data_IF_603570195806
#
_entry.id   IF_603570195806
#
_cell.length_a   1.000
_cell.length_b   1.000
_cell.length_c   1.000
_cell.angle_alpha   90.00
_cell.angle_beta   90.00
_cell.angle_gamma   90.00
#
_symmetry.space_group_name_H-M   'P 1'
#
loop_
_entity.id
_entity.type
_entity.pdbx_description
1 polymer ?
#
# COMPACT_ATOMS: atom_id res chain seq x y z
N UNK A 1 -8.20 -4.55 24.93
CA UNK A 1 -7.08 -4.60 23.98
C UNK A 1 -6.14 -5.89 25.29
N UNK A 2 -5.63 -7.35 24.61
CA UNK A 2 -4.87 -7.71 25.27
C UNK A 2 -3.26 -7.85 24.79
N UNK A 3 -2.35 -8.33 25.49
CA UNK A 3 -1.17 -8.44 25.74
C UNK A 3 -0.93 -9.18 24.01
N UNK A 4 -1.63 -10.62 23.69
CA UNK A 4 -1.80 -11.29 22.33
C UNK A 4 -1.66 -10.14 21.14
N UNK A 5 -2.95 -9.23 21.03
CA UNK A 5 -3.97 -8.23 20.44
C UNK A 5 -2.41 -7.42 19.51
N UNK A 6 -1.88 -7.26 20.87
CA UNK A 6 -0.72 -5.75 20.77
C UNK A 6 0.17 -6.51 19.55
N UNK A 7 0.47 -7.51 20.05
CA UNK A 7 1.88 -8.16 19.85
C UNK A 7 1.45 -8.59 18.23
N UNK A 8 0.45 -8.97 17.89
CA UNK A 8 -0.05 -9.19 16.58
C UNK A 8 -0.46 -7.99 15.48
N UNK A 9 -0.73 -6.86 16.53
CA UNK A 9 -0.36 -5.57 15.73
C UNK A 9 0.54 -4.95 15.48
N UNK A 10 1.84 -5.21 16.43
CA UNK A 10 2.90 -4.66 15.79
C UNK A 10 3.75 -5.31 14.65
N UNK A 11 3.45 -6.74 14.90
CA UNK A 11 3.73 -7.97 13.87
C UNK A 11 3.53 -7.51 12.61
N UNK A 12 1.86 -7.27 12.34
CA UNK A 12 1.69 -6.74 11.06
C UNK A 12 2.01 -5.11 10.49
N UNK A 13 1.98 -3.98 11.81
CA UNK A 13 2.55 -2.87 11.32
C UNK A 13 4.46 -3.30 10.48
N UNK A 14 5.09 -4.20 11.30
CA UNK A 14 6.26 -4.35 11.24
C UNK A 14 6.16 -5.34 9.51
N UNK A 15 5.45 -6.01 9.33
CA UNK A 15 5.38 -7.01 8.22
C UNK A 15 5.05 -6.27 7.02
N UNK A 16 4.25 -5.36 6.97
CA UNK A 16 4.05 -3.96 5.94
C UNK A 16 4.31 -2.76 5.89
N UNK A 17 5.16 -2.47 6.37
CA UNK A 17 5.95 -1.38 7.04
C UNK A 17 7.30 -1.46 7.67
N UNK A 18 7.60 -2.46 7.62
CA UNK A 18 9.59 -2.69 8.39
C UNK A 18 9.28 -1.83 9.81
N UNK A 19 9.37 -0.80 9.92
CA UNK A 19 9.18 -0.66 11.07
C UNK A 19 7.61 0.50 11.53
N UNK A 20 7.27 0.63 12.93
CA UNK A 20 6.67 1.22 13.35
C UNK A 20 6.67 2.74 13.16
N UNK A 21 8.13 3.27 12.98
CA UNK A 21 8.41 4.82 12.89
C UNK A 21 7.43 4.86 11.01
N UNK A 22 8.20 4.50 10.22
CA UNK A 22 7.70 4.19 8.62
C UNK A 22 6.33 4.62 8.48
N UNK A 23 5.62 3.24 9.45
CA UNK A 23 4.05 2.81 9.25
C UNK A 23 3.27 4.51 9.71
N UNK A 24 3.76 4.98 10.70
CA UNK A 24 3.14 6.57 11.11
C UNK A 24 4.18 7.75 10.51
N UNK A 25 4.93 7.36 9.66
CA UNK A 25 5.39 8.58 8.86
C UNK A 25 4.31 8.44 7.56
N UNK A 26 3.75 7.08 7.20
CA UNK A 26 3.25 7.09 6.18
C UNK A 26 1.71 7.17 6.10
N UNK A 27 1.39 6.57 7.03
CA UNK A 27 -0.40 6.66 7.71
C UNK A 27 -0.72 7.89 8.11
N UNK A 28 0.38 8.76 8.85
CA UNK A 28 -0.03 10.41 9.48
C UNK A 28 -0.56 9.75 10.50
N UNK A 29 -0.90 8.72 11.34
CA UNK A 29 -0.91 8.71 12.39
C UNK A 29 -0.29 8.96 13.61
N UNK A 30 -0.43 9.81 14.42
CA UNK A 30 0.48 10.34 15.74
C UNK A 30 1.42 9.56 16.20
N UNK A 31 2.47 9.62 16.34
CA UNK A 31 3.43 8.34 16.91
C UNK A 31 3.31 8.18 18.59
N UNK A 32 3.18 9.10 19.05
CA UNK A 32 2.94 9.17 20.70
C UNK A 32 2.10 7.86 21.46
N UNK A 33 0.93 8.20 20.23
CA UNK A 33 -0.34 7.36 19.98
C UNK A 33 -0.30 6.16 20.27
N UNK A 34 0.55 5.54 18.99
CA UNK A 34 0.97 4.48 18.28
C UNK A 34 2.29 3.90 18.92
N UNK A 35 3.09 4.57 20.09
CA UNK A 35 4.12 3.55 20.58
C UNK A 35 3.64 3.51 22.23
N UNK A 36 2.26 4.20 22.20
CA UNK A 36 1.69 3.86 23.93
C UNK A 36 0.54 2.89 23.43
N UNK A 37 0.10 2.37 22.35
CA UNK A 37 -0.87 1.73 22.15
C UNK A 37 -0.20 0.20 22.13
N UNK A 38 1.06 0.28 21.30
CA UNK A 38 1.63 -1.73 21.13
C UNK A 38 2.62 -1.17 22.55
N UNK A 39 2.67 -0.26 23.49
CA UNK A 39 3.12 -1.02 24.43
C UNK A 39 2.49 -1.47 25.91
N UNK A 40 1.14 -1.16 25.71
CA UNK A 40 -0.04 -1.11 26.32
C UNK A 40 0.10 -0.20 27.63
N UNK A 41 0.16 1.30 27.33
CA UNK A 41 0.40 2.11 27.99
C UNK A 41 -0.38 3.34 27.94
N UNK A 42 -1.19 3.06 26.59
CA UNK A 42 -2.39 4.20 26.63
C UNK A 42 -2.99 4.71 27.67
N UNK A 43 -3.42 5.86 27.69
CA UNK A 43 -4.08 6.12 29.07
C UNK A 43 -6.23 6.55 28.97
N UNK A 44 -5.78 6.43 27.38
CA UNK A 44 -6.89 6.67 26.83
C UNK A 44 -8.34 5.14 26.60
N UNK A 45 -8.88 5.48 25.18
CA UNK A 45 -9.53 3.82 24.71
C UNK A 45 -8.96 3.45 23.81
N UNK A 46 -7.96 2.46 24.34
CA UNK A 46 -7.26 1.58 24.09
C UNK A 46 -7.70 0.57 22.85
N UNK A 47 -8.90 0.09 22.83
CA UNK A 47 -9.84 -1.00 22.03
C UNK A 47 -9.93 0.13 20.68
N UNK A 48 -10.72 1.27 20.74
CA UNK A 48 -10.06 2.55 19.92
C UNK A 48 -9.60 2.86 19.16
N UNK A 49 -8.32 3.02 19.70
CA UNK A 49 -6.94 3.72 18.84
C UNK A 49 -6.45 2.07 18.36
N UNK A 50 -6.35 0.88 19.07
CA UNK A 50 -6.50 -0.34 18.18
C UNK A 50 -7.11 -0.50 16.92
N UNK A 51 -8.29 -0.12 16.57
CA UNK A 51 -9.05 -0.39 15.92
C UNK A 51 -8.48 0.93 14.65
N UNK A 52 -8.32 1.87 15.24
CA UNK A 52 -8.12 3.41 14.19
C UNK A 52 -6.59 2.66 13.32
N UNK A 53 -5.80 1.76 14.23
CA UNK A 53 -4.54 1.55 13.60
C UNK A 53 -4.33 0.19 12.80
N UNK A 54 -5.52 -0.49 13.25
CA UNK A 54 -6.37 -1.29 12.21
C UNK A 54 -6.41 -1.01 11.03
N UNK A 55 -7.40 0.04 10.81
CA UNK A 55 -7.51 0.63 9.73
C UNK A 55 -6.80 1.02 8.96
N UNK A 56 -5.77 2.04 9.59
CA UNK A 56 -4.99 2.62 8.65
C UNK A 56 -3.88 0.99 8.19
N UNK A 57 -3.71 -0.09 8.94
CA UNK A 57 -2.93 -1.13 7.91
C UNK A 57 -3.47 -1.33 7.21
N UNK A 58 -4.99 -1.43 7.17
CA UNK A 58 -6.29 -1.97 6.19
C UNK A 58 -5.99 -1.02 4.65
N UNK A 59 -5.98 0.13 4.88
CA UNK A 59 -5.57 1.10 4.10
C UNK A 59 -3.83 1.62 3.60
N UNK A 60 -3.24 0.67 3.09
CA UNK A 60 -2.12 1.06 2.57
C UNK A 60 -2.14 2.57 1.95
N UNK A 61 -2.00 3.98 2.20
CA UNK A 61 -1.86 4.81 1.46
C UNK A 61 -0.84 4.06 0.31
N UNK A 62 -1.34 4.04 -1.01
CA UNK A 62 -0.34 3.61 -1.84
C UNK A 62 0.53 4.25 -2.18
N UNK A 63 1.74 4.07 -1.38
CA UNK A 63 3.15 4.33 -0.97
C UNK A 63 4.43 4.33 -2.34
N UNK A 64 3.86 5.77 -3.09
CA UNK A 64 5.12 5.43 -4.41
C UNK A 64 5.00 4.85 -5.36
N UNK A 65 3.75 4.63 -6.02
CA UNK A 65 3.14 4.01 -7.35
C UNK A 65 2.80 5.27 -7.99
N UNK A 66 3.83 5.96 -8.50
CA UNK A 66 3.41 7.26 -9.71
C UNK A 66 3.31 6.71 -10.70
N UNK A 67 2.62 7.61 -11.50
CA UNK A 67 2.32 7.24 -13.22
C UNK A 67 3.35 7.06 -13.96
N UNK A 68 4.54 8.21 -13.58
CA UNK A 68 5.97 8.34 -14.04
C UNK A 68 6.72 7.37 -14.22
N UNK A 69 6.86 6.24 -13.45
CA UNK A 69 7.62 5.18 -12.78
C UNK A 69 6.57 4.05 -13.52
N UNK A 70 5.87 3.78 -13.39
CA UNK A 70 5.22 2.90 -14.47
C UNK A 70 5.25 2.88 -15.48
N UNK A 71 5.00 4.04 -16.04
CA UNK A 71 4.87 4.54 -17.69
C UNK A 71 6.11 4.23 -18.30
N UNK A 72 7.46 4.64 -17.50
CA UNK A 72 8.85 4.29 -17.76
C UNK A 72 9.23 2.85 -17.53
N UNK A 73 8.76 2.26 -16.68
CA UNK A 73 9.39 0.51 -16.47
C UNK A 73 8.39 -0.20 -17.83
N UNK A 74 7.02 -0.06 -18.27
CA UNK A 74 6.03 -0.26 -19.01
C UNK A 74 6.86 -0.39 -20.59
N UNK A 75 7.70 1.22 -20.65
CA UNK A 75 8.05 1.51 -21.98
C UNK A 75 9.28 0.78 -22.11
N UNK A 76 9.99 0.64 -20.85
CA UNK A 76 11.57 -0.25 -20.87
C UNK A 76 11.62 -1.54 -21.24
N UNK A 77 10.50 -2.41 -20.92
CA UNK A 77 10.57 -3.70 -21.29
C UNK A 77 9.67 -3.77 -22.53
N UNK A 78 8.76 -3.07 -22.65
CA UNK A 78 8.12 -3.40 -24.51
C UNK A 78 9.22 -2.84 -25.26
N UNK A 79 9.77 -1.50 -25.33
CA UNK A 79 10.59 -1.06 -26.07
C UNK A 79 11.73 -2.11 -26.18
N UNK A 80 12.60 -2.82 -24.97
CA UNK A 80 13.60 -3.69 -25.32
C UNK A 80 13.51 -5.12 -26.21
N UNK A 81 12.17 -5.37 -26.68
CA UNK A 81 11.85 -6.53 -27.60
C UNK A 81 11.72 -5.60 -28.78
N UNK A 82 11.29 -4.35 -28.90
CA UNK A 82 10.56 -3.92 -30.50
C UNK A 82 11.44 -3.82 -31.25
N UNK A 83 11.19 -4.54 -32.08
CA UNK A 83 11.50 -4.40 -33.97
C UNK A 83 11.83 -3.06 -34.37
N UNK A 84 10.81 -1.71 -33.98
CA UNK A 84 10.76 -0.66 -34.77
C UNK A 84 12.23 0.39 -33.38
N UNK A 85 12.18 0.16 -33.01
CA UNK A 85 13.14 1.04 -31.39
C UNK A 85 14.58 2.14 -32.53
N UNK A 86 14.15 2.84 -32.46
CA UNK A 86 15.47 4.17 -32.72
C UNK A 86 14.72 4.31 -34.23
N UNK A 87 13.62 4.01 -34.77
CA UNK A 87 12.79 4.66 -36.18
C UNK A 87 12.23 5.76 -35.78
N UNK A 88 12.31 6.32 -34.79
CA UNK A 88 11.37 7.92 -34.60
C UNK A 88 10.03 7.57 -34.81
N UNK A 89 9.33 6.55 -34.42
CA UNK A 89 8.21 5.78 -34.31
C UNK A 89 7.41 5.66 -32.77
N UNK A 90 8.71 5.39 -32.15
CA UNK A 90 8.33 5.05 -30.63
C UNK A 90 7.54 6.07 -29.61
N UNK A 91 7.40 7.51 -30.39
CA UNK A 91 6.45 8.11 -29.58
C UNK A 91 4.99 7.79 -30.10
N UNK A 92 4.37 6.56 -31.18
CA UNK A 92 2.91 6.16 -31.15
C UNK A 92 2.66 5.26 -30.60
N UNK A 93 3.11 4.51 -29.40
CA UNK A 93 3.08 3.83 -28.47
C UNK A 93 2.95 4.64 -26.62
N UNK A 94 3.02 5.51 -26.67
CA UNK A 94 2.86 6.46 -25.67
C UNK A 94 1.44 6.62 -25.21
N UNK A 95 0.86 6.60 -25.63
CA UNK A 95 -1.10 6.72 -25.59
C UNK A 95 -1.00 5.73 -25.49
N UNK A 96 -0.71 4.17 -25.64
CA UNK A 96 -1.07 3.25 -24.91
C UNK A 96 -0.83 2.80 -23.95
N UNK A 97 0.88 3.29 -23.59
CA UNK A 97 1.79 3.17 -22.48
C UNK A 97 0.79 4.17 -20.98
N UNK A 98 0.21 5.18 -21.56
CA UNK A 98 -0.17 5.98 -20.85
C UNK A 98 -1.77 5.64 -20.37
N UNK A 99 -2.49 4.89 -21.36
CA UNK A 99 -3.53 4.04 -20.64
C UNK A 99 -3.17 2.66 -19.89
N UNK A 100 -2.52 2.03 -20.42
CA UNK A 100 -2.13 0.97 -19.08
C UNK A 100 -1.70 1.20 -17.59
N UNK A 101 -0.79 2.79 -18.23
CA UNK A 101 -0.32 3.01 -16.51
C UNK A 101 -1.93 3.51 -15.79
N UNK A 102 -2.64 4.21 -16.53
CA UNK A 102 -3.90 4.31 -15.74
C UNK A 102 -4.43 3.07 -15.39
N UNK A 103 -4.56 2.10 -16.40
CA UNK A 103 -5.44 1.14 -15.00
C UNK A 103 -4.78 0.52 -14.22
N UNK A 104 -3.80 0.24 -14.46
CA UNK A 104 -2.60 -0.03 -13.25
C UNK A 104 -3.00 0.82 -11.93
N UNK A 105 -2.96 1.78 -12.11
CA UNK A 105 -3.30 2.61 -10.81
C UNK A 105 -4.17 2.59 -10.44
N UNK A 106 -5.72 2.73 -11.18
CA UNK A 106 -7.13 2.13 -10.69
C UNK A 106 -7.15 0.66 -10.34
N UNK A 107 -6.35 -0.04 -10.66
CA UNK A 107 -6.16 -1.77 -9.51
C UNK A 107 -5.79 -1.32 -8.63
N UNK A 108 -4.57 -0.77 -8.80
CA UNK A 108 -3.71 -0.75 -7.33
C UNK A 108 -4.74 -0.10 -6.18
N UNK A 109 -5.40 1.22 -6.97
CA UNK A 109 -6.17 2.10 -5.43
C UNK A 109 -7.61 0.93 -5.68
N UNK A 110 -8.12 -0.14 -6.07
CA UNK A 110 -9.18 -1.32 -5.86
C UNK A 110 -8.49 -2.26 -5.64
N UNK A 111 -7.47 -2.21 -4.38
CA UNK A 111 -6.95 -3.35 -3.58
C UNK A 111 -8.26 -3.34 -2.70
N UNK A 112 -9.15 -4.55 -2.83
CA UNK A 112 -10.38 -4.75 -1.85
C UNK A 112 -10.13 -5.83 -1.10
N UNK A 113 -10.85 -5.87 0.08
CA UNK A 113 -12.16 -5.61 0.55
C UNK A 113 -12.95 -6.58 -0.62
N UNK A 114 -12.42 -8.15 -0.35
CA UNK A 114 -13.17 -8.69 -0.85
C UNK A 114 -12.26 -10.24 -0.84
N UNK A 115 -12.44 -10.96 0.69
CA UNK A 115 -12.28 -12.44 0.71
C UNK A 115 -12.93 -12.75 2.08
N UNK A 116 -14.48 -12.94 2.36
CA UNK A 116 -15.22 -13.50 3.02
C UNK A 116 -16.39 -13.95 2.22
N UNK A 117 -16.06 -15.00 1.42
CA UNK A 117 -17.50 -15.52 0.83
C UNK A 117 -17.06 -16.85 1.64
N UNK A 118 -18.35 -16.92 2.21
CA UNK A 118 -19.11 -18.19 2.77
C UNK A 118 -18.88 -19.27 2.18
N UNK A 119 -18.14 -20.55 2.87
CA UNK A 119 -18.09 -21.88 3.19
C UNK A 119 -18.82 -22.45 4.16
N UNK A 120 -19.59 -23.30 4.43
CA UNK A 120 -20.57 -24.03 5.04
C UNK A 120 -20.37 -24.57 6.06
N UNK A 121 -20.64 -23.89 7.42
CA UNK A 121 -21.59 -24.87 7.90
C UNK A 121 -22.71 -24.42 8.81
#
# INVERSE_FOLDING_TARGET
>A
MTDEERAALDAAIRQHYGTPHRFCKQTGLPRGTVYQVLAGRYAGDMDRQAERIWQALRQPRTAGLDAASIGRILRQHACARCLSRGSGLCDRCEPMFAAQTRDILALAGQTTEETDGDADR
#
